data_IF_193099561796
#
_entry.id   IF_193099561796
#
_cell.length_a   1.000
_cell.length_b   1.000
_cell.length_c   1.000
_cell.angle_alpha   90.00
_cell.angle_beta   90.00
_cell.angle_gamma   90.00
#
_symmetry.space_group_name_H-M   'P 1'
#
loop_
_entity.id
_entity.type
_entity.pdbx_description
1 polymer ?
#
# COMPACT_ATOMS: atom_id res chain seq x y z
N UNK A 1 -2.88 12.86 -15.92
CA UNK A 1 -1.70 13.01 -16.63
C UNK A 1 -0.68 11.68 -15.50
N UNK A 2 -0.91 10.80 -16.58
CA UNK A 2 -0.03 9.75 -16.56
C UNK A 2 1.43 9.73 -17.05
N UNK A 3 2.63 10.93 -16.30
CA UNK A 3 3.53 11.09 -16.52
C UNK A 3 4.18 9.47 -16.84
N UNK A 4 4.52 8.27 -17.19
CA UNK A 4 5.39 7.86 -17.36
C UNK A 4 6.94 7.93 -16.99
N UNK A 5 7.22 8.20 -16.05
CA UNK A 5 8.63 8.52 -16.20
C UNK A 5 9.10 7.06 -16.12
N UNK A 6 9.98 6.42 -17.28
CA UNK A 6 10.68 5.38 -17.45
C UNK A 6 12.09 5.91 -16.98
N UNK A 7 12.44 4.73 -16.16
CA UNK A 7 13.88 5.39 -15.13
C UNK A 7 14.68 3.84 -16.14
N UNK A 8 15.44 4.66 -16.90
CA UNK A 8 16.24 3.93 -17.49
C UNK A 8 17.40 3.47 -16.33
N UNK A 9 17.25 2.17 -15.52
CA UNK A 9 18.42 2.56 -14.45
C UNK A 9 20.10 1.88 -15.48
N UNK A 10 20.38 2.80 -15.51
CA UNK A 10 21.78 2.06 -16.24
C UNK A 10 22.30 0.88 -15.62
N UNK A 11 23.46 -0.23 -15.76
CA UNK A 11 23.35 -1.08 -15.16
C UNK A 11 24.96 -1.25 -15.14
N UNK A 12 25.58 -0.41 -14.23
CA UNK A 12 27.04 0.03 -13.42
C UNK A 12 27.21 -0.19 -12.23
N UNK A 13 26.84 -0.83 -11.51
CA UNK A 13 27.49 -1.25 -10.22
C UNK A 13 27.07 -2.46 -9.76
N UNK A 14 28.15 -3.51 -9.59
CA UNK A 14 27.92 -5.29 -9.69
C UNK A 14 28.50 -5.56 -8.53
N UNK A 15 28.42 -4.47 -7.49
CA UNK A 15 29.41 -4.95 -6.29
C UNK A 15 28.38 -4.85 -5.48
N UNK A 16 27.13 -4.40 -5.03
CA UNK A 16 26.78 -4.16 -3.87
C UNK A 16 25.32 -4.96 -3.55
N UNK A 17 24.85 -5.82 -4.85
CA UNK A 17 23.89 -6.47 -4.55
C UNK A 17 24.23 -8.13 -4.24
N UNK A 18 25.05 -8.36 -3.57
CA UNK A 18 25.74 -9.71 -3.14
C UNK A 18 25.02 -9.63 -1.40
N UNK A 19 25.58 -8.15 -1.04
CA UNK A 19 24.86 -7.57 0.39
C UNK A 19 23.30 -7.69 0.54
N UNK A 20 22.63 -7.21 0.15
CA UNK A 20 21.41 -7.23 0.45
C UNK A 20 20.18 -8.69 0.10
N UNK A 21 20.93 -9.25 -0.22
CA UNK A 21 20.00 -10.61 -0.73
C UNK A 21 19.53 -11.73 0.58
N UNK A 22 20.20 -11.23 1.76
CA UNK A 22 21.01 -11.95 3.13
C UNK A 22 20.01 -11.36 4.12
N UNK A 23 19.44 -10.65 4.26
CA UNK A 23 18.89 -9.86 5.00
C UNK A 23 17.14 -9.12 4.78
N UNK A 24 16.18 -10.17 4.34
CA UNK A 24 15.29 -9.52 3.80
C UNK A 24 13.77 -9.25 5.12
N UNK A 25 13.67 -8.02 5.77
CA UNK A 25 13.36 -7.54 7.11
C UNK A 25 12.30 -8.08 7.26
N UNK A 26 11.33 -8.27 8.22
CA UNK A 26 9.96 -8.59 8.17
C UNK A 26 8.89 -7.47 7.17
N UNK A 27 8.03 -7.69 6.92
CA UNK A 27 6.94 -6.67 6.49
C UNK A 27 5.80 -6.90 7.05
N UNK A 28 5.33 -5.62 7.41
CA UNK A 28 4.43 -5.34 7.86
C UNK A 28 3.40 -4.56 6.96
N UNK A 29 2.08 -5.27 7.03
CA UNK A 29 0.66 -4.57 6.31
C UNK A 29 -0.33 -4.50 7.18
N UNK A 30 -1.57 -3.06 6.38
CA UNK A 30 -2.20 -3.22 7.62
C UNK A 30 -3.02 -4.09 6.90
N UNK A 31 -4.24 -4.39 7.45
CA UNK A 31 -5.39 -5.28 6.72
C UNK A 31 -6.62 -4.65 7.02
N UNK A 32 -7.39 -4.43 5.92
CA UNK A 32 -8.64 -3.70 5.65
C UNK A 32 -10.06 -4.82 5.31
N UNK A 33 -10.62 -5.36 6.24
CA UNK A 33 -11.71 -6.38 5.73
C UNK A 33 -10.81 -7.50 5.59
N UNK A 34 -10.81 -8.08 4.22
CA UNK A 34 -10.02 -9.34 3.95
C UNK A 34 -8.94 -8.69 3.02
N UNK A 35 -8.62 -7.46 2.63
CA UNK A 35 -7.59 -6.83 1.83
C UNK A 35 -6.38 -6.44 2.91
N UNK A 36 -5.11 -7.06 2.34
CA UNK A 36 -4.23 -6.36 2.61
C UNK A 36 -3.70 -4.53 1.95
N UNK A 37 -3.51 -3.89 2.71
CA UNK A 37 -2.86 -2.40 2.22
C UNK A 37 -2.07 -2.25 3.01
N UNK A 38 -1.45 -0.56 2.50
CA UNK A 38 -0.07 -0.44 3.34
C UNK A 38 0.63 -1.54 3.61
N UNK A 39 1.40 -1.71 3.01
CA UNK A 39 2.95 -2.65 3.20
C UNK A 39 3.49 -1.06 2.93
N UNK A 40 4.45 -1.61 4.47
CA UNK A 40 5.06 -0.33 5.08
C UNK A 40 6.59 -1.56 5.02
N UNK A 41 7.86 -1.00 4.80
CA UNK A 41 9.00 -1.35 4.81
C UNK A 41 10.00 -0.93 6.15
N UNK A 42 10.61 -1.68 6.20
CA UNK A 42 11.12 -1.77 7.83
C UNK A 42 12.44 -1.09 7.66
N UNK A 43 13.14 -0.18 8.66
CA UNK A 43 14.25 0.33 9.04
C UNK A 43 14.83 -0.24 10.27
N UNK A 44 16.19 -0.90 10.22
CA UNK A 44 17.02 -1.11 11.20
C UNK A 44 17.31 0.24 12.40
N UNK A 45 17.22 1.35 11.72
CA UNK A 45 17.35 2.72 12.97
C UNK A 45 15.74 3.51 12.97
N UNK A 46 15.31 3.70 13.99
CA UNK A 46 14.66 4.63 14.29
C UNK A 46 14.56 6.21 13.63
N UNK A 47 13.72 6.42 12.58
CA UNK A 47 13.61 7.33 11.79
C UNK A 47 12.62 8.66 12.52
N UNK A 48 13.28 9.44 12.07
CA UNK A 48 11.57 11.23 12.84
C UNK A 48 10.78 10.88 12.18
N UNK A 49 9.37 11.10 13.24
CA UNK A 49 7.94 10.21 12.48
C UNK A 49 7.54 11.88 11.88
N UNK A 50 8.25 13.08 11.49
CA UNK A 50 7.77 14.13 10.76
C UNK A 50 8.13 14.13 9.26
N UNK A 51 9.29 13.20 8.88
CA UNK A 51 9.61 12.86 7.53
C UNK A 51 8.55 11.84 7.26
N UNK A 52 8.06 11.23 7.94
CA UNK A 52 7.36 9.58 7.07
C UNK A 52 6.27 10.08 7.25
N UNK A 53 5.93 10.03 5.83
CA UNK A 53 4.91 10.39 5.24
C UNK A 53 4.36 9.65 4.20
N UNK A 54 4.25 8.18 4.82
CA UNK A 54 4.10 7.11 4.04
C UNK A 54 2.67 7.00 3.62
N UNK A 55 2.21 5.97 3.60
CA UNK A 55 0.67 5.64 3.70
C UNK A 55 -0.01 6.29 4.93
N UNK A 56 -1.10 6.26 4.46
CA UNK A 56 -2.21 6.57 5.70
C UNK A 56 -2.97 5.18 5.75
N UNK A 57 -3.51 5.35 7.16
CA UNK A 57 -4.51 3.90 7.23
C UNK A 57 -5.62 5.03 8.18
N UNK A 58 -6.59 4.52 7.23
CA UNK A 58 -7.64 5.21 7.97
C UNK A 58 -8.61 4.31 8.78
N UNK A 59 -9.07 5.09 10.27
CA UNK A 59 -9.63 4.36 11.49
C UNK A 59 -10.74 4.58 11.19
N UNK A 60 -11.84 3.83 11.59
CA UNK A 60 -13.40 3.85 11.87
C UNK A 60 -13.34 4.08 13.04
N UNK A 61 -14.69 4.14 13.73
CA UNK A 61 -15.14 4.51 15.25
C UNK A 61 -14.41 3.96 16.49
N UNK A 62 -14.18 2.71 15.88
CA UNK A 62 -13.41 1.51 16.45
C UNK A 62 -12.32 1.91 16.78
N UNK A 63 -11.59 2.67 16.01
CA UNK A 63 -10.08 3.17 16.43
C UNK A 63 -9.23 1.61 16.26
N UNK A 64 -9.66 0.86 15.83
CA UNK A 64 -9.15 -0.74 15.66
C UNK A 64 -8.28 -0.81 14.16
N UNK A 65 -6.91 -1.08 14.34
CA UNK A 65 -6.09 -1.76 12.99
C UNK A 65 -5.66 -3.00 13.24
N UNK A 66 -5.74 -3.90 12.73
CA UNK A 66 -5.42 -5.43 11.99
C UNK A 66 -4.03 -5.44 10.74
N UNK A 67 -2.68 -5.69 12.05
CA UNK A 67 -1.45 -5.71 11.09
C UNK A 67 -1.27 -7.68 10.90
N UNK A 68 -0.58 -7.57 9.55
CA UNK A 68 -0.19 -8.78 9.36
C UNK A 68 1.35 -8.99 9.18
N UNK A 69 2.11 -9.58 9.42
CA UNK A 69 3.51 -9.31 9.53
C UNK A 69 3.91 -10.64 8.34
N UNK A 70 4.24 -10.97 8.03
CA UNK A 70 5.34 -11.80 7.31
C UNK A 70 6.51 -11.54 7.47
N UNK A 71 7.25 -12.56 8.49
CA UNK A 71 8.50 -12.59 9.24
C UNK A 71 9.75 -12.88 8.64
N UNK A 72 9.88 -13.95 7.70
CA UNK A 72 10.45 -14.23 6.41
C UNK A 72 11.44 -15.26 7.62
N UNK A 73 12.79 -15.09 7.57
CA UNK A 73 13.89 -15.70 7.92
C UNK A 73 13.56 -15.37 9.46
N UNK A 74 12.97 -14.04 10.05
CA UNK A 74 13.65 -13.30 11.18
C UNK A 74 12.22 -14.11 12.28
N UNK A 75 12.78 -13.98 13.43
CA UNK A 75 11.59 -14.62 14.53
C UNK A 75 11.14 -13.46 15.25
N UNK A 76 9.83 -13.02 15.21
CA UNK A 76 9.43 -12.06 15.66
C UNK A 76 8.68 -12.45 16.78
N UNK A 77 8.95 -11.47 18.27
CA UNK A 77 8.83 -11.84 19.43
C UNK A 77 8.15 -11.04 20.05
N UNK A 78 7.56 -9.96 19.37
CA UNK A 78 6.81 -9.08 19.69
C UNK A 78 6.60 -7.95 18.85
N UNK A 79 5.21 -7.07 19.13
CA UNK A 79 5.08 -5.61 18.30
C UNK A 79 4.94 -4.26 19.72
N UNK A 80 5.60 -3.58 19.43
CA UNK A 80 4.83 -2.44 20.04
C UNK A 80 4.60 -1.12 18.62
N UNK A 81 3.65 -0.50 19.07
CA UNK A 81 3.32 0.51 18.79
C UNK A 81 3.23 2.35 19.54
N UNK A 82 3.31 3.58 18.61
CA UNK A 82 3.60 4.68 19.27
C UNK A 82 2.72 5.33 18.20
N UNK A 83 1.83 6.48 18.47
CA UNK A 83 1.01 7.12 18.27
C UNK A 83 1.46 8.50 18.74
N UNK A 84 1.98 9.74 17.73
CA UNK A 84 2.18 11.09 17.58
C UNK A 84 1.43 11.99 17.03
N UNK A 85 1.04 12.74 17.20
CA UNK A 85 0.91 14.22 16.97
C UNK A 85 1.69 14.55 15.15
N UNK A 86 0.98 15.12 13.94
CA UNK A 86 1.45 14.67 12.96
C UNK A 86 2.85 15.20 13.19
N UNK A 87 3.16 16.03 13.67
CA UNK A 87 4.53 16.90 14.07
C UNK A 87 5.57 16.03 14.84
N UNK A 88 5.29 15.41 15.40
CA UNK A 88 5.94 14.53 16.42
C UNK A 88 6.06 14.53 17.38
N UNK A 89 5.61 16.26 17.95
CA UNK A 89 6.25 16.23 19.06
C UNK A 89 5.57 15.81 20.58
N UNK A 90 4.60 15.35 20.29
CA UNK A 90 3.50 14.97 20.90
C UNK A 90 3.30 13.70 20.79
N UNK A 91 3.46 12.26 21.94
CA UNK A 91 3.50 10.80 21.98
C UNK A 91 1.98 11.03 22.75
N UNK A 92 1.22 10.28 21.83
CA UNK A 92 -0.78 10.51 22.21
C UNK A 92 -0.59 8.94 22.99
N UNK A 93 0.23 7.82 22.61
CA UNK A 93 -0.29 6.36 23.27
C UNK A 93 1.10 6.00 22.93
N UNK A 94 1.53 4.45 23.81
CA UNK A 94 2.70 4.05 23.35
C UNK A 94 2.43 2.82 23.92
N UNK A 95 2.14 1.77 23.77
CA UNK A 95 2.12 0.02 24.06
C UNK A 95 2.93 -0.88 23.72
N UNK A 96 3.00 -2.14 23.96
CA UNK A 96 3.50 -3.36 23.43
C UNK A 96 2.37 -4.36 23.81
N UNK A 97 2.62 -4.88 22.72
CA UNK A 97 1.36 -6.35 22.62
C UNK A 97 2.34 -7.48 22.31
N UNK A 98 2.13 -8.44 23.03
CA UNK A 98 2.99 -9.38 23.39
C UNK A 98 2.49 -10.72 22.63
N UNK A 99 0.90 -10.77 22.21
CA UNK A 99 0.59 -11.91 22.10
C UNK A 99 -0.10 -11.62 20.41
N UNK A 100 1.18 -12.32 19.28
CA UNK A 100 0.85 -12.42 18.01
C UNK A 100 0.18 -13.75 18.17
N UNK A 101 -0.60 -13.51 16.99
CA UNK A 101 -1.54 -15.29 16.33
C UNK A 101 -0.42 -15.73 15.07
N UNK A 102 -0.32 -16.67 15.31
CA UNK A 102 0.44 -17.34 14.29
C UNK A 102 -0.75 -18.14 12.84
N UNK A 103 -0.72 -17.41 12.14
CA UNK A 103 -1.45 -17.78 10.80
C UNK A 103 -0.80 -19.05 10.07
N UNK A 104 -1.84 -19.57 9.53
CA UNK A 104 -1.63 -21.19 8.71
C UNK A 104 -0.67 -20.88 7.22
N UNK A 105 -0.27 -19.62 6.92
CA UNK A 105 0.23 -19.01 5.79
C UNK A 105 1.69 -19.14 6.35
N UNK A 106 2.28 -18.71 7.50
CA UNK A 106 2.99 -18.79 8.32
C UNK A 106 3.30 -17.44 8.34
N UNK A 107 2.36 -16.18 8.16
CA UNK A 107 2.25 -14.66 9.57
C UNK A 107 2.17 -14.77 10.45
N UNK A 108 2.14 -14.00 11.06
CA UNK A 108 1.56 -13.29 12.49
C UNK A 108 0.57 -12.51 11.83
N UNK A 109 -0.30 -12.34 12.91
CA UNK A 109 -1.95 -10.92 12.75
C UNK A 109 -1.83 -10.39 14.22
N UNK A 110 -2.45 -9.39 14.45
CA UNK A 110 -2.73 -8.67 15.80
C UNK A 110 -3.56 -7.63 15.20
N UNK A 111 -4.33 -7.09 15.92
CA UNK A 111 -5.66 -6.40 15.95
C UNK A 111 -5.09 -5.60 16.98
N UNK A 112 -4.85 -4.68 16.91
CA UNK A 112 -4.73 -3.24 17.87
C UNK A 112 -5.84 -2.21 18.08
N UNK A 113 -5.96 -1.42 19.21
CA UNK A 113 -7.33 -0.93 19.90
C UNK A 113 -6.70 0.34 20.19
N UNK A 114 -6.67 1.53 19.48
CA UNK A 114 -5.79 3.05 19.70
C UNK A 114 -6.71 3.80 21.49
N UNK A 115 -6.65 3.15 22.28
CA UNK A 115 -7.19 3.82 23.11
C UNK A 115 -6.84 5.89 23.49
N UNK A 116 -6.11 6.14 23.00
CA UNK A 116 -6.17 7.75 22.73
C UNK A 116 -7.33 8.36 22.37
N UNK A 117 -7.56 9.76 22.94
CA UNK A 117 -8.66 10.35 21.73
C UNK A 117 -7.93 10.98 20.83
N UNK A 118 -8.07 10.73 19.54
CA UNK A 118 -7.72 11.14 18.02
C UNK A 118 -8.95 11.81 17.64
N UNK A 119 -8.51 13.24 17.64
CA UNK A 119 -9.21 14.39 16.50
C UNK A 119 -10.08 13.47 15.18
N UNK A 120 -10.98 13.64 15.31
CA UNK A 120 -11.68 13.10 13.81
C UNK A 120 -10.98 14.24 12.95
N UNK A 121 -10.99 13.79 11.71
CA UNK A 121 -10.33 14.22 10.60
C UNK A 121 -8.57 15.49 10.73
N UNK A 122 -8.18 14.51 11.75
CA UNK A 122 -6.76 14.63 12.05
C UNK A 122 -5.71 13.76 11.67
N UNK A 123 -4.81 14.11 10.92
CA UNK A 123 -3.83 13.46 10.88
C UNK A 123 -2.62 13.04 12.48
N UNK A 124 -2.17 11.56 12.37
CA UNK A 124 -1.15 11.43 13.39
C UNK A 124 -0.32 10.40 13.06
N UNK A 125 0.47 10.52 13.74
CA UNK A 125 2.06 9.58 12.48
C UNK A 125 2.24 8.60 13.83
N UNK A 126 2.20 7.08 13.26
CA UNK A 126 2.00 6.07 14.09
C UNK A 126 3.31 5.12 13.53
N UNK A 127 3.81 5.09 14.54
CA UNK A 127 5.39 3.99 14.12
C UNK A 127 5.17 2.73 14.89
N UNK A 128 5.10 1.66 14.29
CA UNK A 128 5.31 0.18 14.42
C UNK A 128 6.82 -0.20 14.86
N UNK A 129 6.97 -0.79 16.26
CA UNK A 129 8.39 -1.44 16.06
C UNK A 129 8.08 -3.49 16.34
N UNK A 130 8.74 -4.04 15.58
CA UNK A 130 9.04 -5.53 15.85
C UNK A 130 10.23 -5.71 16.90
N UNK A 131 10.23 -6.42 18.07
CA UNK A 131 11.35 -7.22 18.40
C UNK A 131 11.75 -8.22 17.58
N UNK A 132 12.50 -8.57 16.66
CA UNK A 132 13.27 -9.86 16.47
C UNK A 132 14.21 -10.78 16.64
N UNK A 133 14.68 -11.10 16.68
CA UNK A 133 15.64 -11.93 16.68
C UNK A 133 17.18 -11.74 16.49
N UNK A 134 16.84 -10.28 15.45
CA UNK A 134 18.35 -9.71 15.17
C UNK A 134 18.34 -7.76 15.57
N UNK A 135 17.05 -7.92 16.39
CA UNK A 135 16.59 -6.36 17.04
C UNK A 135 15.77 -5.88 16.28
N UNK A 136 15.46 -4.62 16.76
CA UNK A 136 14.24 -4.02 16.81
C UNK A 136 14.43 -3.39 15.31
N UNK A 137 12.59 -3.31 14.37
CA UNK A 137 12.80 -3.08 13.43
C UNK A 137 11.56 -1.67 13.06
N UNK A 138 11.76 -0.81 12.24
CA UNK A 138 10.44 0.32 12.50
C UNK A 138 10.09 0.53 11.52
N UNK A 139 8.60 0.38 11.69
CA UNK A 139 7.95 1.05 10.35
C UNK A 139 7.03 1.57 11.13
N UNK A 140 6.45 2.57 9.57
CA UNK A 140 5.77 3.77 9.99
C UNK A 140 4.72 4.19 8.96
N UNK A 141 3.09 4.46 9.12
CA UNK A 141 2.51 4.80 8.34
C UNK A 141 1.89 5.96 9.64
N UNK A 142 0.76 7.00 8.65
CA UNK A 142 0.09 7.69 9.11
C UNK A 142 -1.35 7.45 9.73
N UNK A 143 -2.42 7.84 10.49
CA UNK A 143 -3.65 7.23 11.04
C UNK A 143 -4.35 8.52 10.86
N UNK A 144 -5.63 8.57 10.31
CA UNK A 144 -6.87 9.59 10.86
C UNK A 144 -8.21 8.73 10.83
N UNK A 145 -8.62 9.07 11.88
CA UNK A 145 -9.85 8.72 12.35
C UNK A 145 -10.92 9.57 11.64
N UNK A 146 -11.79 8.89 10.86
CA UNK A 146 -13.01 9.03 9.94
C UNK A 146 -14.62 8.45 10.68
N UNK A 147 -15.28 9.16 10.44
CA UNK A 147 -16.82 9.07 10.62
C UNK A 147 -17.46 7.74 9.87
N UNK A 148 -17.44 8.25 8.52
CA UNK A 148 -18.03 7.18 7.28
C UNK A 148 -16.22 6.66 6.68
N UNK A 149 -16.54 5.54 6.26
CA UNK A 149 -15.00 4.81 5.11
C UNK A 149 -15.42 4.17 4.21
N UNK A 150 -15.45 4.28 2.95
CA UNK A 150 -15.69 3.05 2.36
C UNK A 150 -14.23 2.79 1.52
N UNK A 151 -13.59 2.31 2.60
CA UNK A 151 -11.86 1.89 2.32
C UNK A 151 -11.50 0.80 1.35
N UNK A 152 -12.82 -0.59 2.29
CA UNK A 152 -12.57 -1.78 1.57
C UNK A 152 -13.09 -1.86 -0.01
N UNK A 153 -14.10 -1.00 -0.34
CA UNK A 153 -14.56 -0.94 -1.95
C UNK A 153 -13.85 0.16 -2.76
N UNK A 154 -13.08 0.56 -2.19
CA UNK A 154 -11.85 1.26 -2.95
C UNK A 154 -10.80 0.22 -2.98
N UNK A 155 -10.29 -0.06 -2.42
CA UNK A 155 -9.33 -1.36 -2.66
C UNK A 155 -9.95 -2.33 -3.33
N UNK A 156 -10.82 -2.66 -3.00
CA UNK A 156 -11.52 -3.98 -4.29
C UNK A 156 -11.46 -3.34 -5.76
N UNK A 157 -12.32 -2.10 -5.92
CA UNK A 157 -12.12 -1.52 -7.10
C UNK A 157 -10.57 -1.03 -7.58
N UNK A 158 -9.91 -0.71 -6.85
CA UNK A 158 -8.14 -0.93 -7.48
C UNK A 158 -7.80 -1.93 -8.08
N UNK A 159 -7.94 -3.17 -6.82
CA UNK A 159 -7.83 -4.84 -7.28
C UNK A 159 -8.77 -4.91 -8.94
N UNK A 160 -9.53 -4.67 -8.91
CA UNK A 160 -10.38 -5.17 -9.42
C UNK A 160 -9.84 -4.28 -10.76
N UNK A 161 -9.74 -3.26 -11.54
CA UNK A 161 -9.34 -2.15 -12.15
C UNK A 161 -7.80 -2.82 -12.75
N UNK A 162 -6.66 -3.48 -11.62
CA UNK A 162 -5.45 -4.19 -12.02
C UNK A 162 -5.71 -5.43 -13.31
N UNK A 163 -6.47 -5.92 -12.63
CA UNK A 163 -7.30 -6.77 -13.44
C UNK A 163 -7.60 -6.99 -14.49
N UNK A 164 -8.90 -6.37 -14.50
CA UNK A 164 -9.87 -6.01 -16.02
C UNK A 164 -8.81 -5.08 -17.09
N UNK A 165 -7.64 -4.08 -16.48
CA UNK A 165 -6.65 -3.92 -17.61
C UNK A 165 -6.15 -4.71 -18.44
N UNK A 166 -6.18 -6.25 -18.01
CA UNK A 166 -5.62 -7.14 -18.75
C UNK A 166 -6.39 -7.91 -20.13
N UNK A 167 -7.75 -7.61 -19.49
CA UNK A 167 -8.17 -8.52 -20.72
C UNK A 167 -9.17 -7.36 -21.19
N UNK A 168 -9.06 -7.40 -23.01
CA UNK A 168 -9.36 -6.38 -23.91
C UNK A 168 -11.06 -6.03 -23.59
N UNK A 169 -12.00 -6.83 -23.52
CA UNK A 169 -13.03 -6.96 -23.54
C UNK A 169 -13.57 -6.35 -22.04
N UNK A 170 -12.64 -6.72 -20.78
CA UNK A 170 -13.25 -5.64 -19.85
C UNK A 170 -12.61 -4.48 -19.53
N UNK A 171 -11.65 -4.36 -20.25
CA UNK A 171 -10.74 -2.76 -19.97
C UNK A 171 -11.97 -1.98 -20.60
N UNK A 172 -12.73 -1.95 -21.33
CA UNK A 172 -13.97 -0.99 -22.32
C UNK A 172 -14.46 -1.09 -21.15
N UNK A 173 -14.82 -1.28 -20.05
CA UNK A 173 -15.81 -1.73 -19.36
C UNK A 173 -15.51 -0.33 -18.07
N UNK A 174 -14.04 -0.19 -18.30
CA UNK A 174 -13.13 0.56 -17.24
C UNK A 174 -13.00 2.11 -17.63
N UNK A 175 -13.42 2.57 -19.07
CA UNK A 175 -13.17 4.07 -19.81
C UNK A 175 -14.42 4.85 -18.85
N UNK A 176 -15.59 4.67 -18.37
CA UNK A 176 -16.56 5.28 -17.94
C UNK A 176 -15.83 5.95 -15.92
N UNK A 177 -14.46 4.93 -15.86
CA UNK A 177 -13.97 5.20 -14.67
C UNK A 177 -12.84 6.47 -14.45
N UNK A 178 -12.25 6.88 -15.95
CA UNK A 178 -11.32 7.62 -16.50
C UNK A 178 -11.28 9.14 -16.48
N UNK A 179 -10.73 9.86 -16.02
CA UNK A 179 -10.84 11.52 -15.74
C UNK A 179 -10.42 11.77 -17.76
N UNK A 180 -11.31 12.12 -18.40
CA UNK A 180 -10.75 12.86 -19.17
C UNK A 180 -10.37 13.94 -19.59
N UNK A 181 -9.16 14.13 -19.72
CA UNK A 181 -8.35 15.16 -20.10
C UNK A 181 -8.84 16.38 -21.12
N UNK A 182 -9.13 17.38 -20.56
CA UNK A 182 -9.78 18.47 -21.10
C UNK A 182 -9.03 19.44 -21.68
N UNK A 183 -8.62 18.87 -22.67
CA UNK A 183 -8.07 19.66 -23.79
C UNK A 183 -9.17 20.35 -24.90
N UNK A 184 -8.86 21.33 -24.32
CA UNK A 184 -9.75 22.85 -24.50
C UNK A 184 -9.34 22.88 -26.71
N UNK A 185 -10.10 22.03 -26.96
CA UNK A 185 -10.09 22.47 -28.58
C UNK A 185 -10.79 20.79 -29.48
N UNK A 186 -11.29 19.94 -28.63
CA UNK A 186 -11.28 18.60 -29.42
C UNK A 186 -12.29 17.58 -28.79
N UNK A 187 -13.17 17.95 -28.35
CA UNK A 187 -14.02 17.14 -27.70
C UNK A 187 -14.79 15.78 -28.22
N UNK A 188 -14.13 15.30 -29.26
CA UNK A 188 -14.62 13.83 -29.72
C UNK A 188 -13.17 13.45 -30.00
N UNK A 189 -12.33 13.77 -29.77
CA UNK A 189 -10.68 13.01 -30.28
C UNK A 189 -10.26 12.56 -29.32
N UNK A 190 -10.44 12.83 -28.01
CA UNK A 190 -10.17 12.64 -27.02
C UNK A 190 -10.40 11.68 -25.70
N UNK A 191 -11.88 11.12 -26.14
CA UNK A 191 -12.53 10.70 -25.74
C UNK A 191 -12.57 9.00 -26.47
N UNK A 192 -12.48 9.23 -27.50
CA UNK A 192 -12.12 8.06 -28.43
C UNK A 192 -10.74 7.48 -28.24
N UNK A 193 -9.67 8.57 -27.95
CA UNK A 193 -8.32 8.03 -27.51
C UNK A 193 -8.16 7.20 -25.94
N UNK A 194 -9.22 7.81 -25.43
CA UNK A 194 -9.17 7.08 -23.93
C UNK A 194 -9.88 5.66 -24.32
N UNK A 195 -11.25 5.96 -24.50
CA UNK A 195 -11.55 4.77 -24.64
C UNK A 195 -10.64 3.50 -25.42
N UNK A 196 -10.20 4.04 -26.87
CA UNK A 196 -9.07 2.91 -27.39
C UNK A 196 -7.91 2.75 -26.86
N UNK A 197 -7.59 3.60 -26.06
CA UNK A 197 -6.46 3.46 -25.23
C UNK A 197 -6.19 2.19 -24.20
N UNK A 198 -7.25 1.92 -23.54
CA UNK A 198 -7.27 0.81 -22.41
C UNK A 198 -7.33 -0.69 -23.25
N UNK A 199 -8.44 -0.59 -24.68
CA UNK A 199 -8.47 -2.10 -24.84
C UNK A 199 -6.89 -2.41 -25.92
N UNK A 200 -6.58 -1.24 -26.38
CA UNK A 200 -5.48 -1.22 -27.22
C UNK A 200 -4.10 -1.08 -26.52
N UNK A 201 -3.98 -0.95 -25.25
CA UNK A 201 -2.43 -1.39 -24.69
C UNK A 201 -1.77 -2.78 -24.86
N UNK A 202 -0.78 -2.80 -25.54
CA UNK A 202 0.14 -3.99 -25.99
C UNK A 202 1.05 -4.19 -25.11
N UNK A 203 0.74 -5.21 -23.75
CA UNK A 203 1.28 -5.61 -22.71
C UNK A 203 2.55 -6.78 -23.33
N UNK A 204 2.27 -6.30 -24.73
CA UNK A 204 4.30 -7.59 -25.39
C UNK A 204 3.69 -8.85 -25.45
N UNK A 205 2.35 -9.32 -24.86
CA UNK A 205 1.36 -10.22 -25.45
C UNK A 205 0.28 -10.50 -25.50
N UNK A 206 -0.87 -11.34 -26.54
CA UNK A 206 -1.89 -11.40 -26.41
C UNK A 206 -2.85 -11.85 -25.71
N UNK A 207 -1.88 -12.66 -24.77
CA UNK A 207 -2.60 -13.26 -23.34
C UNK A 207 -1.75 -13.08 -21.38
N UNK A 208 -1.42 -11.29 -21.90
CA UNK A 208 -1.63 -10.78 -20.33
C UNK A 208 -1.30 -11.64 -19.21
N UNK A 209 -0.66 -11.73 -18.40
CA UNK A 209 -1.15 -12.39 -17.33
C UNK A 209 -0.87 -11.71 -15.92
N UNK A 210 -1.54 -11.55 -15.00
CA UNK A 210 -0.84 -10.93 -13.69
C UNK A 210 -0.01 -11.62 -12.60
N UNK A 211 2.12 -11.28 -12.89
CA UNK A 211 2.45 -12.26 -12.72
C UNK A 211 2.80 -11.66 -10.97
N UNK A 212 2.45 -11.10 -9.90
CA UNK A 212 3.09 -10.28 -9.22
C UNK A 212 1.39 -9.40 -8.48
N UNK A 213 0.52 -9.87 -7.81
CA UNK A 213 -0.09 -8.87 -7.37
C UNK A 213 -0.02 -7.85 -6.25
N UNK A 214 0.39 -6.89 -6.57
CA UNK A 214 0.39 -5.62 -5.85
C UNK A 214 -0.17 -5.74 -4.67
N UNK A 215 0.16 -5.09 -2.91
CA UNK A 215 -0.49 -4.26 -2.47
C UNK A 215 -0.75 -2.88 -2.46
N UNK A 216 -1.92 -2.62 -2.43
CA UNK A 216 -2.53 -1.17 -2.27
C UNK A 216 -2.21 -0.42 -1.24
N UNK A 217 -1.19 1.13 -1.92
CA UNK A 217 -1.30 1.94 -0.40
C UNK A 217 -2.18 2.91 -0.95
N UNK A 218 -2.70 3.58 0.09
CA UNK A 218 -3.40 4.46 0.37
C UNK A 218 -2.33 5.87 1.46
N UNK A 219 -2.50 6.54 -0.17
CA UNK A 219 -1.83 7.46 -0.11
C UNK A 219 -2.47 9.22 0.91
N UNK A 220 -4.11 9.08 0.34
CA UNK A 220 -4.85 9.91 1.18
C UNK A 220 -5.94 8.81 1.04
N UNK A 221 -7.19 10.07 2.04
CA UNK A 221 -8.75 9.34 2.49
C UNK A 221 -9.26 10.25 3.03
N UNK A 222 -10.49 10.69 2.38
CA UNK A 222 -11.73 11.37 3.02
C UNK A 222 -12.88 10.24 3.28
N UNK A 223 -13.64 11.02 3.31
CA UNK A 223 -15.07 10.34 3.38
C UNK A 223 -15.53 10.12 2.38
N UNK A 224 -15.18 10.65 0.89
CA UNK A 224 -16.01 10.70 -0.31
C UNK A 224 -15.36 10.19 -1.26
N UNK A 225 -13.50 10.63 -0.96
CA UNK A 225 -12.82 10.27 -2.01
C UNK A 225 -11.32 9.71 -1.28
N UNK A 226 -10.68 8.89 -1.96
CA UNK A 226 -9.09 7.98 -1.34
C UNK A 226 -8.51 8.57 -2.69
N UNK A 227 -6.96 8.44 -2.58
CA UNK A 227 -5.57 8.40 -3.95
C UNK A 227 -4.95 6.94 -3.42
N UNK A 228 -5.10 6.16 -3.86
CA UNK A 228 -4.53 5.03 -3.91
C UNK A 228 -3.68 4.66 -5.15
N UNK A 229 -2.38 4.21 -4.43
CA UNK A 229 -1.68 3.48 -5.54
C UNK A 229 -1.78 1.97 -5.32
N UNK A 230 -1.39 1.67 -7.13
CA UNK A 230 -1.39 -0.22 -6.57
C UNK A 230 0.20 -0.09 -8.05
N UNK A 231 1.18 -0.30 -7.52
CA UNK A 231 2.65 -1.22 -8.51
C UNK A 231 1.87 -2.80 -8.57
N UNK A 232 1.94 -3.18 -9.56
CA UNK A 232 1.80 -4.53 -10.19
C UNK A 232 2.54 -5.29 -11.42
N UNK A 233 2.92 -6.38 -11.76
CA UNK A 233 3.52 -6.58 -12.30
C UNK A 233 2.72 -8.11 -13.32
N UNK A 234 3.09 -7.78 -15.05
CA UNK A 234 2.62 -8.14 -15.63
C UNK A 234 3.77 -9.30 -16.47
N UNK A 235 2.89 -10.30 -16.64
CA UNK A 235 3.74 -11.29 -17.14
C UNK A 235 3.51 -11.36 -19.14
N UNK A 236 4.35 -11.04 -20.11
CA UNK A 236 4.16 -10.89 -21.44
C UNK A 236 4.83 -11.76 -22.39
N UNK A 237 4.87 -13.20 -21.42
CA UNK A 237 5.47 -14.50 -21.93
C UNK A 237 4.35 -15.05 -22.64
N UNK A 238 4.25 -15.31 -24.39
CA UNK A 238 3.93 -16.34 -25.22
C UNK A 238 4.02 -17.97 -25.01
N UNK A 239 3.26 -18.33 -24.49
CA UNK A 239 3.29 -19.24 -24.36
C UNK A 239 3.88 -19.98 -25.86
N UNK A 240 4.85 -20.57 -26.11
CA UNK A 240 5.65 -20.96 -27.34
C UNK A 240 5.26 -22.53 -27.83
#
# INVERSE_FOLDING_TARGET
>A
VVAGTSFLMNSQSTDNRSDMNDATLPEVMVKIGSTQANKMYGYRQQMQTDFMRGSITPLDTTKKVSFEIKPYADTVTGLAYEVRTSDGSKVMENRKIKNLTKEDNGCLSTEIEIGSDLRMNQEYSMQITLDTSEGEVYYYTRVVSRTQLNTEAYLQFVKDFSTKCLDKEQADTLTGYLEAEDISGGTNYNNISISSGLSNISWGSLSPKLYMEGVPLIDDINETTASITLDYQVSAQDDE
#
